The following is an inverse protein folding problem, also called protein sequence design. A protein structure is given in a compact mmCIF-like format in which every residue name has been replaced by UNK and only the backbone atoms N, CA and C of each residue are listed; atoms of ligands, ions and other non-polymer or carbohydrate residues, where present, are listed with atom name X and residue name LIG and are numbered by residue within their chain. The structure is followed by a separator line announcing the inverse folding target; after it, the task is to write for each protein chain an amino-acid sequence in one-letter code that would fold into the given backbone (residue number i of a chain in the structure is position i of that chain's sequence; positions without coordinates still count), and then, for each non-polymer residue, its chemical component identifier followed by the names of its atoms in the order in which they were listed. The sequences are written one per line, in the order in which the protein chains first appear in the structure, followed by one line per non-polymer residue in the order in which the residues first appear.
data_IF_113284592933
#
_entry.id   IF_113284592933
#
_cell.length_a   1.000
_cell.length_b   1.000
_cell.length_c   1.000
_cell.angle_alpha   90.00
_cell.angle_beta   90.00
_cell.angle_gamma   90.00
#
_symmetry.space_group_name_H-M   'P 1'
#
loop_
_entity.id
_entity.type
_entity.pdbx_description
1 polymer ?
#
# COMPACT_ATOMS: atom_id res chain seq x y z
N UNK A 1 -37.65 -34.39 -51.19
CA UNK A 1 -37.14 -35.47 -50.12
C UNK A 1 -36.12 -35.24 -49.27
N UNK A 2 -35.10 -34.57 -49.68
CA UNK A 2 -33.71 -33.75 -49.01
C UNK A 2 -34.27 -32.39 -47.77
N UNK A 3 -34.94 -31.92 -48.02
CA UNK A 3 -35.64 -30.78 -47.09
C UNK A 3 -36.38 -31.52 -46.09
N UNK A 4 -37.37 -32.23 -46.59
CA UNK A 4 -37.62 -33.31 -45.25
C UNK A 4 -36.60 -33.98 -44.56
N UNK A 5 -35.96 -34.41 -45.20
CA UNK A 5 -34.56 -35.39 -43.77
C UNK A 5 -33.57 -34.21 -43.09
N UNK A 6 -33.31 -33.35 -43.92
CA UNK A 6 -32.69 -31.97 -42.94
C UNK A 6 -33.48 -31.50 -41.89
N UNK A 7 -34.90 -31.45 -42.50
CA UNK A 7 -35.75 -30.83 -41.00
C UNK A 7 -35.86 -31.88 -40.32
N UNK A 8 -36.03 -33.60 -40.78
CA UNK A 8 -36.10 -34.30 -39.56
C UNK A 8 -34.47 -34.25 -38.79
N UNK A 9 -33.65 -33.89 -39.43
CA UNK A 9 -32.26 -33.91 -38.71
C UNK A 9 -32.09 -33.17 -37.48
N UNK A 10 -32.62 -31.86 -38.02
CA UNK A 10 -32.52 -30.33 -36.97
C UNK A 10 -33.66 -30.40 -35.94
N UNK A 11 -34.90 -31.01 -36.13
CA UNK A 11 -35.98 -31.30 -35.00
C UNK A 11 -35.00 -32.52 -34.12
N UNK A 12 -34.64 -33.22 -34.14
CA UNK A 12 -34.02 -34.45 -33.50
C UNK A 12 -32.66 -33.95 -32.70
N UNK A 13 -31.94 -33.03 -33.33
CA UNK A 13 -30.80 -32.16 -32.71
C UNK A 13 -31.53 -31.15 -31.76
N UNK A 14 -32.50 -30.72 -32.09
CA UNK A 14 -33.07 -29.73 -30.92
C UNK A 14 -33.52 -30.60 -29.60
N UNK A 15 -34.10 -31.51 -30.35
CA UNK A 15 -34.75 -32.71 -29.05
C UNK A 15 -33.55 -32.85 -27.91
N UNK A 16 -32.70 -33.10 -28.95
CA UNK A 16 -31.22 -34.09 -28.21
C UNK A 16 -30.84 -32.83 -27.67
N UNK A 17 -30.46 -31.70 -27.63
CA UNK A 17 -30.00 -30.47 -26.83
C UNK A 17 -31.14 -30.13 -25.80
N UNK A 18 -32.16 -30.26 -26.08
CA UNK A 18 -33.14 -30.01 -24.87
C UNK A 18 -33.24 -30.99 -24.04
N UNK A 19 -32.68 -32.29 -24.03
CA UNK A 19 -32.76 -33.23 -23.46
C UNK A 19 -31.57 -33.24 -22.75
N UNK A 20 -30.06 -33.12 -23.26
CA UNK A 20 -29.38 -32.66 -22.26
C UNK A 20 -29.22 -31.93 -21.24
N UNK A 21 -29.97 -30.46 -21.87
CA UNK A 21 -29.91 -29.41 -21.15
C UNK A 21 -30.83 -30.13 -19.71
N UNK A 22 -32.06 -30.84 -19.86
CA UNK A 22 -32.61 -30.72 -19.26
C UNK A 22 -32.71 -32.31 -18.06
N UNK A 23 -31.57 -32.71 -18.65
CA UNK A 23 -30.79 -33.91 -17.59
C UNK A 23 -29.66 -33.14 -16.94
N UNK A 24 -29.14 -32.61 -17.23
CA UNK A 24 -27.82 -31.38 -16.61
C UNK A 24 -28.36 -30.94 -15.18
N UNK A 25 -29.90 -29.83 -16.04
CA UNK A 25 -30.38 -29.44 -14.65
C UNK A 25 -30.57 -30.44 -13.59
N UNK A 26 -31.39 -31.41 -14.08
CA UNK A 26 -31.73 -32.68 -12.79
C UNK A 26 -30.29 -33.17 -11.93
N UNK A 27 -28.82 -33.62 -12.63
CA UNK A 27 -27.81 -33.83 -12.19
C UNK A 27 -27.52 -32.54 -11.17
N UNK A 28 -27.48 -31.16 -11.64
CA UNK A 28 -27.04 -30.06 -10.77
C UNK A 28 -28.17 -29.88 -9.00
N UNK A 29 -29.45 -30.19 -9.61
CA UNK A 29 -30.33 -29.95 -8.84
C UNK A 29 -30.21 -31.55 -7.51
N UNK A 30 -29.98 -32.40 -8.13
CA UNK A 30 -30.09 -33.91 -7.11
C UNK A 30 -28.37 -33.99 -6.76
N UNK A 31 -27.51 -33.74 -6.92
CA UNK A 31 -25.99 -33.43 -6.78
C UNK A 31 -25.63 -32.32 -5.98
N UNK A 32 -26.67 -31.60 -5.79
CA UNK A 32 -26.15 -30.61 -4.87
C UNK A 32 -26.17 -31.00 -3.52
N UNK A 33 -25.18 -30.99 -2.96
CA UNK A 33 -24.58 -31.13 -1.40
C UNK A 33 -25.68 -30.46 -0.71
N UNK A 34 -26.87 -30.85 0.01
CA UNK A 34 -27.71 -29.68 0.86
C UNK A 34 -27.33 -28.18 1.55
N UNK A 35 -26.08 -28.46 1.47
CA UNK A 35 -25.04 -27.33 2.21
C UNK A 35 -24.27 -26.67 1.21
N UNK A 36 -24.52 -26.18 -0.61
CA UNK A 36 -23.75 -25.15 -0.74
C UNK A 36 -23.64 -24.14 -0.15
N UNK A 37 -22.86 -23.93 0.55
CA UNK A 37 -22.73 -22.42 1.13
C UNK A 37 -22.70 -21.60 0.12
N UNK A 38 -23.16 -20.23 0.24
CA UNK A 38 -23.41 -19.00 -0.69
C UNK A 38 -21.76 -18.34 -1.22
N UNK A 39 -21.05 -18.96 -0.35
CA UNK A 39 -19.84 -18.82 -0.87
C UNK A 39 -18.57 -19.52 -2.09
N UNK A 40 -19.84 -20.59 -2.56
CA UNK A 40 -19.29 -21.46 -3.87
C UNK A 40 -19.79 -20.90 -4.92
N UNK A 41 -20.13 -19.43 -4.85
CA UNK A 41 -21.12 -19.26 -5.86
C UNK A 41 -19.99 -18.27 -6.91
N UNK A 42 -19.36 -18.57 -7.94
CA UNK A 42 -18.51 -18.45 -9.19
C UNK A 42 -18.68 -17.01 -9.13
N UNK A 43 -19.79 -16.50 -9.39
CA UNK A 43 -20.12 -14.64 -9.82
C UNK A 43 -20.30 -14.18 -8.38
N UNK A 44 -20.38 -14.33 -7.72
CA UNK A 44 -20.38 -13.37 -6.24
C UNK A 44 -18.98 -13.59 -5.31
N UNK A 45 -18.02 -14.59 -6.12
CA UNK A 45 -17.04 -14.58 -5.73
C UNK A 45 -16.18 -13.71 -6.72
N UNK A 46 -16.22 -13.49 -7.97
CA UNK A 46 -16.11 -12.64 -8.74
C UNK A 46 -16.06 -11.21 -8.55
N UNK A 47 -17.15 -10.85 -8.44
CA UNK A 47 -18.19 -9.54 -7.41
C UNK A 47 -17.08 -8.85 -6.33
N UNK A 48 -16.71 -10.12 -4.88
CA UNK A 48 -16.36 -10.06 -4.02
C UNK A 48 -14.47 -9.97 -4.28
N UNK A 49 -13.91 -10.50 -5.28
CA UNK A 49 -12.87 -10.43 -5.92
C UNK A 49 -12.21 -8.72 -6.33
N UNK A 50 -13.30 -8.29 -7.36
CA UNK A 50 -13.39 -7.19 -7.59
C UNK A 50 -13.37 -5.99 -6.98
N UNK A 51 -14.33 -5.87 -5.90
CA UNK A 51 -14.22 -4.99 -4.51
C UNK A 51 -13.05 -5.02 -4.01
N UNK A 52 -12.38 -5.88 -3.36
CA UNK A 52 -11.30 -6.34 -2.51
C UNK A 52 -10.01 -5.48 -3.32
N UNK A 53 -9.62 -6.16 -4.81
CA UNK A 53 -8.84 -5.30 -5.84
C UNK A 53 -9.33 -3.91 -5.84
N UNK A 54 -10.17 -3.16 -6.12
CA UNK A 54 -10.78 -1.68 -5.99
C UNK A 54 -9.86 -1.21 -4.16
N UNK A 55 -10.27 -1.60 -3.28
CA UNK A 55 -9.80 -1.40 -2.06
C UNK A 55 -8.89 -1.49 -1.30
N UNK A 56 -8.07 -2.92 -2.25
CA UNK A 56 -6.47 -2.54 -2.17
C UNK A 56 -5.97 -1.07 -2.76
N UNK A 57 -5.81 -1.35 -4.19
CA UNK A 57 -6.01 -0.14 -5.09
C UNK A 57 -5.71 1.24 -4.06
N UNK A 58 -6.74 1.41 -3.87
CA UNK A 58 -7.21 2.99 -3.25
C UNK A 58 -6.33 2.67 -1.52
N UNK A 59 -6.05 1.65 -1.09
CA UNK A 59 -5.17 1.71 0.20
C UNK A 59 -3.74 2.26 0.13
N UNK A 60 -3.24 1.14 -1.20
CA UNK A 60 -1.85 1.30 -1.56
C UNK A 60 -1.64 3.49 -2.25
N UNK A 61 -2.95 4.08 -2.66
CA UNK A 61 -2.51 5.30 -3.45
C UNK A 61 -2.39 5.94 -2.18
N UNK A 62 -3.47 5.88 -1.02
CA UNK A 62 -3.48 6.25 0.22
C UNK A 62 -2.01 6.56 1.01
N UNK A 63 -1.58 5.16 0.81
CA UNK A 63 -0.14 5.04 1.72
C UNK A 63 1.15 5.48 0.96
N UNK A 64 0.48 6.02 -0.46
CA UNK A 64 1.95 6.17 -0.88
C UNK A 64 2.10 7.66 -0.67
N UNK A 65 0.54 8.62 -0.77
CA UNK A 65 0.48 9.92 -0.50
C UNK A 65 0.69 10.11 0.86
N UNK A 66 0.72 9.62 2.40
CA UNK A 66 0.81 9.70 3.19
C UNK A 66 2.35 9.56 3.36
N UNK A 67 3.43 8.10 3.10
CA UNK A 67 4.61 8.19 2.89
C UNK A 67 5.18 9.69 1.95
N UNK A 68 4.88 10.02 0.79
CA UNK A 68 5.33 11.34 0.70
C UNK A 68 4.98 12.19 0.77
N UNK A 69 3.98 12.59 2.10
CA UNK A 69 4.01 13.80 2.60
C UNK A 69 4.64 13.73 3.90
N UNK A 70 4.73 12.57 4.65
CA UNK A 70 5.71 11.91 6.07
C UNK A 70 7.22 12.76 5.33
N UNK A 71 7.76 12.21 4.54
CA UNK A 71 9.03 12.52 3.85
C UNK A 71 8.81 13.83 3.41
N UNK A 72 8.55 14.51 2.87
CA UNK A 72 8.04 16.00 2.95
C UNK A 72 8.26 17.30 4.05
N UNK A 73 7.31 16.38 5.31
CA UNK A 73 7.22 16.76 6.69
C UNK A 73 8.63 16.72 7.09
N UNK A 74 9.50 15.50 7.18
CA UNK A 74 10.39 15.16 8.39
C UNK A 74 11.77 16.27 7.22
N UNK A 75 11.59 16.15 5.91
CA UNK A 75 12.42 17.09 5.40
C UNK A 75 12.38 18.74 5.74
N UNK A 76 11.33 19.20 6.14
CA UNK A 76 10.70 20.63 5.96
C UNK A 76 11.30 20.46 7.41
N UNK A 77 11.31 19.67 8.61
CA UNK A 77 11.68 19.78 9.72
C UNK A 77 12.99 20.09 10.06
N UNK A 78 13.94 19.03 9.28
CA UNK A 78 14.87 19.35 9.55
C UNK A 78 15.51 20.44 8.68
N UNK A 79 15.51 20.72 7.90
CA UNK A 79 15.62 22.27 6.83
C UNK A 79 15.70 23.59 8.08
N UNK A 80 14.13 23.51 8.86
CA UNK A 80 14.39 24.33 9.61
C UNK A 80 15.06 24.29 10.54
N UNK A 81 15.24 23.07 11.58
CA UNK A 81 16.14 22.33 12.60
C UNK A 81 17.64 22.63 12.47
N UNK A 82 18.06 22.65 11.15
CA UNK A 82 19.59 23.27 10.86
C UNK A 82 19.39 25.01 10.47
N UNK A 83 18.46 25.51 10.08
CA UNK A 83 18.67 26.99 10.23
C UNK A 83 18.85 27.44 11.41
N UNK A 84 18.06 26.98 12.61
CA UNK A 84 17.89 27.00 13.90
C UNK A 84 19.40 27.03 14.51
N UNK A 85 20.02 26.05 14.32
CA UNK A 85 21.54 25.71 14.86
C UNK A 85 22.15 26.51 13.98
N UNK A 86 22.47 26.72 13.00
CA UNK A 86 23.13 28.06 12.47
C UNK A 86 22.84 29.12 12.71
N UNK A 87 21.82 29.38 12.75
CA UNK A 87 21.47 31.24 13.74
C UNK A 87 21.61 30.95 15.13
N UNK A 88 21.84 30.04 16.14
CA UNK A 88 22.59 30.00 17.57
C UNK A 88 23.67 29.77 17.36
N UNK A 89 24.41 29.15 16.18
CA UNK A 89 26.03 29.70 16.53
C UNK A 89 26.54 30.34 15.73
N UNK A 90 25.74 31.27 15.11
CA UNK A 90 26.09 32.60 14.30
C UNK A 90 25.72 33.68 16.16
N UNK A 91 24.93 33.51 16.58
CA UNK A 91 24.93 34.58 17.46
C UNK A 91 25.72 34.42 19.24
N UNK A 92 25.94 32.97 19.17
CA UNK A 92 27.36 32.54 19.90
C UNK A 92 28.44 33.32 19.86
N UNK A 93 28.97 32.77 18.66
CA UNK A 93 30.00 33.25 18.27
C UNK A 93 30.14 34.78 18.20
N UNK A 94 28.74 35.58 18.22
CA UNK A 94 29.08 37.40 18.18
C UNK A 94 28.56 37.86 20.05
N UNK A 95 28.40 36.89 20.58
CA UNK A 95 27.79 37.42 21.52
C UNK A 95 29.39 36.84 22.97
N UNK A 96 30.03 35.51 21.90
CA UNK A 96 31.42 35.48 22.66
C UNK A 96 31.29 34.14 24.02
N UNK A 97 30.30 33.88 23.44
CA UNK A 97 30.04 32.48 24.31
C UNK A 97 30.24 31.34 24.56
N UNK A 98 30.90 30.76 24.78
CA UNK A 98 31.27 29.11 24.86
C UNK A 98 30.03 28.34 25.56
N UNK A 99 29.31 27.69 24.95
CA UNK A 99 28.34 26.21 25.11
C UNK A 99 29.30 25.00 25.37
N UNK A 100 28.97 24.43 26.64
CA UNK A 100 29.51 22.92 26.89
C UNK A 100 28.99 21.96 25.54
N UNK A 101 29.48 21.37 24.81
CA UNK A 101 29.15 19.93 23.92
C UNK A 101 28.13 19.07 24.16
N UNK A 102 27.87 19.06 22.80
CA UNK A 102 26.24 18.24 23.31
C UNK A 102 26.60 16.50 24.16
N UNK A 103 25.76 16.47 24.95
CA UNK A 103 25.44 15.03 25.30
C UNK A 103 25.38 14.26 24.74
N UNK A 104 25.98 12.84 24.83
CA UNK A 104 25.57 11.66 24.04
C UNK A 104 24.19 11.88 23.44
N UNK A 105 23.10 12.05 24.37
CA UNK A 105 21.86 11.33 23.98
C UNK A 105 21.31 12.99 22.39
N UNK A 106 22.02 13.68 23.12
CA UNK A 106 21.71 15.10 22.10
C UNK A 106 22.38 14.88 20.52
N UNK A 107 23.64 13.98 20.51
CA UNK A 107 24.40 13.70 19.59
C UNK A 107 23.30 12.25 18.28
N UNK A 108 23.00 11.88 19.22
CA UNK A 108 22.01 10.84 18.90
C UNK A 108 21.22 10.99 18.08
N UNK A 109 20.17 12.14 18.81
CA UNK A 109 18.75 12.53 18.19
C UNK A 109 19.70 13.75 17.04
N UNK A 110 20.52 14.19 17.16
CA UNK A 110 21.01 15.29 15.99
C UNK A 110 21.34 14.19 14.85
N UNK A 111 22.10 12.93 15.18
CA UNK A 111 22.59 12.09 13.83
C UNK A 111 21.02 11.10 13.33
N UNK A 112 20.28 11.20 14.19
CA UNK A 112 18.76 10.89 13.58
C UNK A 112 18.11 11.05 13.05
N UNK A 113 18.10 12.48 13.16
CA UNK A 113 17.58 13.96 12.38
C UNK A 113 18.40 14.20 10.92
N UNK A 114 19.92 13.95 11.38
CA UNK A 114 20.57 13.99 9.82
C UNK A 114 20.86 15.63 9.67
N UNK A 115 20.41 16.30 11.22
CA UNK A 115 21.27 17.59 11.48
C UNK A 115 22.84 17.90 11.25
N UNK A 116 23.22 18.34 10.50
CA UNK A 116 25.11 18.78 10.47
C UNK A 116 25.28 20.09 11.48
N UNK A 117 25.72 19.32 12.97
CA UNK A 117 25.68 20.13 13.64
C UNK A 117 27.50 20.10 13.99
N UNK A 118 28.00 21.26 13.64
CA UNK A 118 29.57 21.68 13.72
C UNK A 118 30.02 20.91 15.01
N UNK A 119 30.91 19.86 14.70
CA UNK A 119 31.52 19.27 15.87
C UNK A 119 32.98 20.60 16.38
N UNK A 120 32.60 21.30 16.99
CA UNK A 120 33.49 22.28 17.46
C UNK A 120 34.44 21.73 18.49
N UNK A 121 35.40 21.44 18.14
CA UNK A 121 36.76 21.53 18.52
C UNK A 121 36.90 20.82 20.44
N UNK A 122 37.09 19.67 20.36
CA UNK A 122 37.58 19.29 21.86
C UNK A 122 39.46 19.12 22.28
N UNK A 123 39.68 20.72 21.02
CA UNK A 123 41.02 20.94 21.39
C UNK A 123 41.12 21.86 22.95
N UNK A 124 41.21 21.63 24.21
CA UNK A 124 41.82 22.12 24.84
C UNK A 124 43.39 23.01 24.30
N UNK A 125 43.29 23.97 24.28
CA UNK A 125 44.91 24.57 24.02
C UNK A 125 45.17 24.80 25.68
N UNK A 126 46.30 23.96 25.82
CA UNK A 126 47.13 24.33 27.22
C UNK A 126 47.65 25.78 27.55
N UNK A 127 47.32 26.37 28.66
CA UNK A 127 48.08 27.62 28.36
C UNK A 127 49.84 27.60 28.70
N UNK A 128 50.12 28.29 27.61
CA UNK A 128 51.79 28.71 28.08
C UNK A 128 51.83 30.27 28.73
#
# INVERSE_FOLDING_TARGET
MEIAWLSARFQKAEADMEYMEKRLRLEFLTSAPENLAAEENPVKLLENLSAIKVRHAALCTQVQEIAAEQRQSMDSIRAHLDTTVQLVQQLQQTADVEIPPLTETEKESADFLGLLVNRNTAEVRPFA
#
